data_IF_141552569604
#
_entry.id   IF_141552569604
#
_cell.length_a   1.000
_cell.length_b   1.000
_cell.length_c   1.000
_cell.angle_alpha   90.00
_cell.angle_beta   90.00
_cell.angle_gamma   90.00
#
_symmetry.space_group_name_H-M   'P 1'
#
loop_
_entity.id
_entity.type
_entity.pdbx_description
1 polymer ?
#
# COMPACT_ATOMS: atom_id res chain seq x y z
N UNK A 1 -10.74 -18.96 -5.67
CA UNK A 1 -10.33 -18.48 -7.44
C UNK A 1 -9.06 -19.47 -7.63
N UNK A 2 -8.20 -19.88 -6.50
CA UNK A 2 -6.79 -20.43 -7.17
C UNK A 2 -7.07 -22.20 -7.39
N UNK A 3 -8.29 -22.63 -6.90
CA UNK A 3 -8.93 -23.48 -7.30
C UNK A 3 -10.02 -23.96 -8.87
N UNK A 4 -9.96 -22.69 -9.00
CA UNK A 4 -10.36 -22.62 -10.31
C UNK A 4 -9.70 -22.84 -11.40
N UNK A 5 -8.77 -21.65 -10.92
CA UNK A 5 -7.35 -21.48 -11.89
C UNK A 5 -6.33 -22.90 -12.08
N UNK A 6 -6.65 -24.11 -11.68
CA UNK A 6 -6.35 -25.04 -11.81
C UNK A 6 -4.81 -25.43 -11.24
N UNK A 7 -4.42 -24.87 -9.93
CA UNK A 7 -3.66 -25.10 -9.44
C UNK A 7 -3.37 -26.20 -8.74
N UNK A 8 -2.06 -26.78 -8.28
CA UNK A 8 -1.90 -28.03 -7.40
C UNK A 8 -2.82 -27.24 -5.66
N UNK A 9 -3.52 -28.34 -5.29
CA UNK A 9 -4.10 -28.33 -3.76
C UNK A 9 -3.01 -28.09 -3.05
N UNK A 10 -1.49 -28.77 -3.21
CA UNK A 10 -0.74 -27.84 -1.90
C UNK A 10 0.05 -27.07 -2.23
N UNK A 11 0.42 -26.57 -3.42
CA UNK A 11 0.58 -25.20 -3.42
C UNK A 11 -0.57 -23.97 -3.41
N UNK A 12 -1.44 -24.49 -3.40
CA UNK A 12 -3.02 -23.36 -3.04
C UNK A 12 -2.68 -23.60 -1.53
N UNK A 13 -2.77 -24.19 -0.67
CA UNK A 13 -2.65 -24.40 0.49
C UNK A 13 -1.43 -23.46 1.18
N UNK A 14 -0.26 -23.70 0.63
CA UNK A 14 1.13 -23.03 0.92
C UNK A 14 0.62 -21.25 0.91
N UNK A 15 0.27 -21.08 -0.63
CA UNK A 15 -0.03 -19.59 -1.12
C UNK A 15 -1.30 -19.23 0.21
N UNK A 16 -2.10 -19.65 0.30
CA UNK A 16 -3.16 -19.15 1.15
C UNK A 16 -2.30 -19.05 2.56
N UNK A 17 -1.73 -20.06 3.12
CA UNK A 17 -0.94 -19.74 4.27
C UNK A 17 -0.33 -18.79 4.76
N UNK A 18 0.88 -18.04 3.53
CA UNK A 18 1.64 -17.15 3.50
C UNK A 18 0.88 -16.13 3.51
N UNK A 19 -0.25 -15.62 2.65
CA UNK A 19 -1.27 -14.33 2.86
C UNK A 19 -2.10 -14.18 4.10
N UNK A 20 -2.70 -15.22 4.57
CA UNK A 20 -3.19 -14.88 5.62
C UNK A 20 -1.96 -14.40 6.67
N UNK A 21 -0.84 -15.03 6.83
CA UNK A 21 -0.12 -14.74 7.50
C UNK A 21 0.94 -13.41 7.31
N UNK A 22 0.55 -12.79 6.15
CA UNK A 22 1.06 -11.73 5.76
C UNK A 22 -0.15 -10.16 6.05
N UNK A 23 -1.23 -11.21 6.00
CA UNK A 23 -2.83 -10.53 6.15
C UNK A 23 -2.45 -10.31 8.36
N UNK A 24 -2.23 -10.89 8.86
CA UNK A 24 -2.13 -10.92 10.14
C UNK A 24 -0.94 -9.56 10.40
N UNK A 25 0.17 -9.87 9.84
CA UNK A 25 1.63 -8.85 10.17
C UNK A 25 0.81 -7.49 9.69
N UNK A 26 0.53 -7.26 8.75
CA UNK A 26 -0.33 -5.75 8.15
C UNK A 26 -1.61 -5.31 9.78
N UNK A 27 -2.25 -6.38 10.26
CA UNK A 27 -2.95 -5.67 10.85
C UNK A 27 -2.10 -5.50 11.88
N UNK A 28 -1.15 -5.78 12.73
CA UNK A 28 -0.39 -5.27 13.66
C UNK A 28 0.81 -4.16 13.37
N UNK A 29 0.92 -4.31 12.33
CA UNK A 29 1.43 -3.08 11.62
C UNK A 29 0.43 -1.84 11.31
N UNK A 30 -0.89 -2.37 11.29
CA UNK A 30 -2.02 -0.58 11.55
C UNK A 30 -1.61 0.30 12.73
N UNK A 31 -1.61 1.76 12.93
CA UNK A 31 -1.11 2.34 13.38
C UNK A 31 -2.69 3.31 13.80
N UNK A 32 -2.69 4.37 14.53
CA UNK A 32 -3.82 4.63 15.19
C UNK A 32 -4.07 6.01 14.29
N UNK A 33 -3.34 6.59 13.49
CA UNK A 33 -3.48 7.69 12.52
C UNK A 33 -4.42 7.07 11.04
N UNK A 34 -3.62 5.57 11.20
CA UNK A 34 -4.77 5.19 9.80
C UNK A 34 -6.15 5.04 10.03
N UNK A 35 -6.17 4.35 11.42
CA UNK A 35 -7.81 4.04 12.15
C UNK A 35 -8.72 5.47 11.82
N UNK A 36 -7.76 7.08 12.68
CA UNK A 36 -8.55 7.85 12.18
C UNK A 36 -8.59 8.36 10.83
N UNK A 37 -7.77 8.83 9.75
CA UNK A 37 -7.99 8.19 8.47
C UNK A 37 -8.95 7.91 8.26
N UNK A 38 -9.68 6.70 8.33
CA UNK A 38 -9.99 5.76 7.90
C UNK A 38 -11.78 6.44 8.10
N UNK A 39 -12.13 7.05 9.49
CA UNK A 39 -13.31 7.18 10.50
C UNK A 39 -13.43 8.65 9.51
N UNK A 40 -12.61 9.41 10.21
CA UNK A 40 -12.88 10.97 9.18
C UNK A 40 -12.96 10.16 7.88
N UNK A 41 -12.48 9.99 6.97
CA UNK A 41 -12.87 9.91 5.51
C UNK A 41 -14.66 9.23 5.21
N UNK A 42 -15.05 8.86 6.19
CA UNK A 42 -15.89 7.96 5.90
C UNK A 42 -17.47 9.18 6.28
N UNK A 43 -16.92 9.93 7.47
CA UNK A 43 -17.59 11.08 7.60
C UNK A 43 -17.33 12.08 6.79
N UNK A 44 -16.09 12.64 5.71
CA UNK A 44 -16.32 13.43 5.08
C UNK A 44 -17.32 13.26 3.90
N UNK A 45 -16.97 12.02 3.49
CA UNK A 45 -17.60 11.33 2.04
C UNK A 45 -18.86 11.17 2.33
N UNK A 46 -19.26 11.55 3.33
CA UNK A 46 -21.13 11.89 4.18
C UNK A 46 -21.69 13.06 3.34
N UNK A 47 -20.80 13.83 3.07
CA UNK A 47 -21.02 15.35 2.83
C UNK A 47 -20.68 15.68 1.54
N UNK A 48 -19.32 15.39 0.67
CA UNK A 48 -19.29 15.51 -0.86
C UNK A 48 -18.10 14.28 -0.80
N UNK A 49 -18.28 13.62 -2.19
CA UNK A 49 -17.09 12.85 -2.31
C UNK A 49 -15.53 13.29 -2.58
N UNK A 50 -15.47 14.69 -2.90
CA UNK A 50 -14.26 15.31 -3.06
C UNK A 50 -13.49 16.01 -1.56
N UNK A 51 -14.16 16.01 -0.34
CA UNK A 51 -13.81 16.50 1.23
C UNK A 51 -13.12 14.80 1.23
N UNK A 52 -11.33 14.94 1.87
CA UNK A 52 -11.39 13.79 2.73
C UNK A 52 -9.65 14.84 3.31
N UNK A 53 -9.82 13.79 4.43
CA UNK A 53 -8.56 14.03 5.43
C UNK A 53 -7.33 13.00 4.86
N UNK A 54 -5.92 14.03 5.42
CA UNK A 54 -4.90 13.21 4.35
C UNK A 54 -4.23 12.94 5.38
N UNK A 55 -3.06 12.17 6.15
CA UNK A 55 -2.45 12.31 7.24
C UNK A 55 -1.30 13.02 6.58
N UNK A 56 -0.39 13.34 7.36
CA UNK A 56 0.94 13.77 6.89
C UNK A 56 1.77 12.93 6.28
N UNK A 57 1.67 11.72 6.59
CA UNK A 57 2.03 11.18 5.06
C UNK A 57 1.58 10.84 4.02
N UNK A 58 0.24 10.99 4.04
CA UNK A 58 -0.68 11.19 2.92
C UNK A 58 -0.36 11.91 2.22
N UNK A 59 -0.50 13.43 2.76
CA UNK A 59 -0.08 14.72 2.38
C UNK A 59 1.05 14.72 1.50
N UNK A 60 2.04 14.50 2.39
CA UNK A 60 3.28 14.60 0.98
C UNK A 60 3.16 13.89 0.06
N UNK A 61 2.44 12.63 0.41
CA UNK A 61 2.48 11.77 -1.63
C UNK A 61 1.69 12.54 -2.08
N UNK A 62 0.55 13.49 -1.94
CA UNK A 62 -0.33 14.02 -2.50
C UNK A 62 0.52 15.52 -3.12
N UNK A 63 1.34 15.72 -2.03
CA UNK A 63 2.40 17.36 -2.86
C UNK A 63 3.53 16.61 -3.93
N UNK A 64 3.78 14.94 -3.77
CA UNK A 64 4.92 14.62 -4.45
C UNK A 64 4.08 14.61 -5.87
N UNK A 65 3.20 14.03 -5.97
CA UNK A 65 2.28 13.99 -7.24
C UNK A 65 1.32 15.26 -7.88
N UNK A 66 1.71 16.45 -7.35
CA UNK A 66 1.62 17.49 -7.62
C UNK A 66 2.33 18.13 -8.09
N UNK A 67 3.92 18.60 -7.50
CA UNK A 67 5.01 19.09 -7.75
C UNK A 67 5.78 18.28 -8.86
N UNK A 68 5.29 17.04 -9.28
CA UNK A 68 6.01 16.39 -9.97
C UNK A 68 7.51 15.98 -9.41
N UNK A 69 7.93 16.29 -8.72
CA UNK A 69 9.05 16.42 -8.03
C UNK A 69 9.06 15.51 -6.73
N UNK A 70 9.96 14.64 -6.53
CA UNK A 70 10.53 13.86 -5.39
C UNK A 70 11.72 14.16 -5.06
N UNK A 71 11.62 14.17 -3.68
CA UNK A 71 13.03 14.17 -2.99
C UNK A 71 12.88 13.22 -2.29
N UNK A 72 14.22 12.07 -3.13
CA UNK A 72 14.50 10.69 -2.27
C UNK A 72 15.37 9.88 -3.52
N UNK A 73 15.26 8.85 -2.98
CA UNK A 73 16.18 7.91 -4.00
C UNK A 73 15.88 7.95 -5.17
N UNK A 74 14.92 8.19 -5.75
CA UNK A 74 14.81 7.86 -6.87
C UNK A 74 14.01 6.53 -8.08
N UNK A 75 13.94 5.75 -6.71
CA UNK A 75 13.27 3.98 -6.69
C UNK A 75 11.92 3.89 -6.90
N UNK A 76 10.90 3.31 -7.77
CA UNK A 76 10.10 2.52 -6.89
C UNK A 76 9.80 1.39 -6.17
N UNK A 77 9.59 1.37 -5.11
CA UNK A 77 9.57 0.13 -4.22
C UNK A 77 8.26 -0.29 -3.70
N UNK A 78 8.48 -1.91 -4.34
CA UNK A 78 7.65 -2.80 -3.67
C UNK A 78 7.97 -3.77 -2.65
N UNK A 79 7.32 -4.15 -1.60
CA UNK A 79 6.78 -5.23 -0.65
C UNK A 79 6.26 -6.37 -1.77
N UNK A 80 7.26 -7.56 -1.59
CA UNK A 80 7.19 -9.07 -1.76
C UNK A 80 7.01 -9.97 -1.01
N UNK A 81 6.21 -9.81 0.17
CA UNK A 81 5.98 -10.42 1.40
C UNK A 81 6.80 -10.03 2.04
N UNK A 82 8.10 -10.46 2.76
CA UNK A 82 8.94 -10.12 3.49
C UNK A 82 10.33 -9.26 2.81
N UNK A 83 10.32 -8.84 1.63
CA UNK A 83 11.59 -8.57 0.95
C UNK A 83 10.95 -7.48 0.24
N UNK A 84 12.06 -6.40 0.26
CA UNK A 84 11.59 -5.18 -0.73
C UNK A 84 12.19 -5.18 -1.66
N UNK A 85 11.41 -5.24 -3.22
CA UNK A 85 11.97 -5.29 -4.25
C UNK A 85 12.19 -4.17 -5.18
N UNK A 86 13.20 -3.20 -5.88
CA UNK A 86 13.03 -2.45 -6.77
C UNK A 86 12.06 -2.83 -8.10
N UNK A 87 11.14 -2.07 -8.13
CA UNK A 87 10.06 -1.99 -9.66
C UNK A 87 10.76 -1.13 -10.52
N UNK A 88 10.89 -0.35 -10.62
CA UNK A 88 11.03 0.94 -11.14
C UNK A 88 12.17 1.53 -10.89
N UNK A 89 13.42 2.46 -11.81
CA UNK A 89 14.34 3.30 -11.21
C UNK A 89 13.55 4.64 -12.55
N UNK A 90 13.59 5.44 -12.06
CA UNK A 90 13.23 6.75 -12.29
C UNK A 90 14.45 6.99 -13.10
N UNK A 91 14.53 7.64 -14.90
CA UNK A 91 15.41 8.11 -15.49
C UNK A 91 15.88 9.16 -15.15
N UNK A 92 17.35 9.61 -14.68
CA UNK A 92 17.93 10.38 -14.01
C UNK A 92 18.06 10.64 -12.75
N UNK A 93 17.25 9.56 -12.06
CA UNK A 93 17.17 9.76 -10.82
C UNK A 93 18.54 9.69 -10.06
N UNK A 94 19.06 9.66 -8.52
CA UNK A 94 19.98 9.43 -8.15
C UNK A 94 20.52 7.90 -7.50
N UNK A 95 19.86 6.84 -8.08
CA UNK A 95 19.93 5.96 -7.93
C UNK A 95 20.23 5.21 -9.39
#
# INVERSE_FOLDING_TARGET
RLKIAGKDPAKIQETLTKRYKNQQARLNQTRAEDIFQAYINTFAMSYDPHTNYLSPDSAENFDINMSLSLEGIGAVLQSDNDNVKIVRLVPAGPA
#
